data_IF_204053198865
#
_entry.id   IF_204053198865
#
_cell.length_a   1.000
_cell.length_b   1.000
_cell.length_c   1.000
_cell.angle_alpha   90.00
_cell.angle_beta   90.00
_cell.angle_gamma   90.00
#
_symmetry.space_group_name_H-M   'P 1'
#
loop_
_entity.id
_entity.type
_entity.pdbx_description
1 polymer ?
#
# COMPACT_ATOMS: atom_id res chain seq x y z
N UNK A 1 -25.07 2.33 20.91
CA UNK A 1 -23.62 1.54 20.81
C UNK A 1 -22.97 2.49 19.60
N UNK A 2 -22.25 3.17 20.21
CA UNK A 2 -21.06 3.96 18.89
C UNK A 2 -20.14 3.18 18.84
N UNK A 3 -20.10 2.82 17.29
CA UNK A 3 -18.96 2.14 16.76
C UNK A 3 -17.23 2.18 17.15
N UNK A 4 -16.50 1.66 17.75
CA UNK A 4 -14.96 2.03 18.34
C UNK A 4 -14.35 2.41 16.90
N UNK A 5 -13.62 3.66 17.02
CA UNK A 5 -13.06 4.48 16.46
C UNK A 5 -12.27 3.51 15.18
N UNK A 6 -11.67 2.24 15.11
CA UNK A 6 -11.03 1.52 14.86
C UNK A 6 -12.10 0.92 13.62
N UNK A 7 -13.22 0.39 14.12
CA UNK A 7 -14.47 -0.27 13.45
C UNK A 7 -14.94 0.53 11.93
N UNK A 8 -15.00 1.88 12.47
CA UNK A 8 -15.93 2.81 11.83
C UNK A 8 -14.71 3.44 10.76
N UNK A 9 -12.95 2.89 11.01
CA UNK A 9 -12.25 3.61 10.34
C UNK A 9 -12.08 2.50 9.16
N UNK A 10 -12.12 0.85 9.72
CA UNK A 10 -12.27 0.14 8.90
C UNK A 10 -13.55 -0.40 7.70
N UNK A 11 -14.55 -0.01 8.24
CA UNK A 11 -15.81 0.59 7.68
C UNK A 11 -15.39 1.32 6.07
N UNK A 12 -14.96 2.61 6.57
CA UNK A 12 -14.56 4.00 5.92
C UNK A 12 -13.58 2.96 4.53
N UNK A 13 -12.80 2.68 5.28
CA UNK A 13 -11.51 1.66 4.19
C UNK A 13 -12.23 0.78 3.25
N UNK A 14 -12.77 -0.31 3.85
CA UNK A 14 -13.71 -0.88 2.73
C UNK A 14 -14.53 -0.32 1.78
N UNK A 15 -15.11 0.61 2.44
CA UNK A 15 -16.18 1.22 1.14
C UNK A 15 -15.15 1.74 0.38
N UNK A 16 -14.01 2.47 1.02
CA UNK A 16 -13.40 3.22 0.10
C UNK A 16 -12.62 2.31 -1.02
N UNK A 17 -11.99 1.09 -0.35
CA UNK A 17 -11.47 -0.20 -1.52
C UNK A 17 -12.72 -0.68 -2.64
N UNK A 18 -13.68 -1.02 -2.24
CA UNK A 18 -15.08 -1.60 -2.79
C UNK A 18 -15.25 -0.09 -4.04
N UNK A 19 -15.31 1.22 -3.89
CA UNK A 19 -15.88 2.37 -4.60
C UNK A 19 -14.45 2.31 -5.40
N UNK A 20 -13.61 2.43 -4.98
CA UNK A 20 -12.07 2.79 -6.50
C UNK A 20 -11.98 2.08 -6.74
N UNK A 21 -11.52 0.41 -5.85
CA UNK A 21 -11.39 -0.65 -7.00
C UNK A 21 -12.63 -1.26 -8.35
N UNK A 22 -13.55 -0.85 -7.56
CA UNK A 22 -14.89 -1.23 -8.50
C UNK A 22 -15.31 -0.38 -9.81
N UNK A 23 -15.24 1.32 -9.15
CA UNK A 23 -15.22 1.95 -10.28
C UNK A 23 -14.07 2.05 -11.63
N UNK A 24 -12.78 1.84 -10.95
CA UNK A 24 -11.81 2.09 -12.11
C UNK A 24 -11.75 0.59 -12.72
N UNK A 25 -12.58 -0.75 -12.19
CA UNK A 25 -12.55 -1.37 -12.86
C UNK A 25 -13.74 -1.57 -13.84
N UNK A 26 -15.01 -0.87 -13.60
CA UNK A 26 -16.09 -0.76 -14.16
C UNK A 26 -15.60 0.40 -15.48
N UNK A 27 -14.63 1.36 -15.38
CA UNK A 27 -14.32 2.68 -16.26
C UNK A 27 -13.27 1.71 -17.27
N UNK A 28 -12.10 1.60 -16.75
CA UNK A 28 -10.69 1.09 -17.23
C UNK A 28 -10.73 -0.72 -17.39
N UNK A 29 -11.39 -1.43 -16.97
CA UNK A 29 -10.86 -2.90 -16.51
C UNK A 29 -10.18 -3.56 -15.55
N UNK A 30 -10.22 -4.84 -15.68
CA UNK A 30 -9.67 -5.71 -14.36
C UNK A 30 -8.00 -4.75 -14.32
N UNK A 31 -7.28 -4.71 -14.98
CA UNK A 31 -6.20 -4.31 -14.38
C UNK A 31 -5.73 -2.82 -13.80
N UNK A 32 -6.43 -2.08 -14.41
CA UNK A 32 -6.61 -0.57 -13.90
C UNK A 32 -7.32 -0.87 -12.30
N UNK A 33 -8.52 -1.79 -12.45
CA UNK A 33 -9.00 -1.74 -10.99
C UNK A 33 -8.22 -2.63 -10.03
N UNK A 34 -7.30 -3.83 -10.27
CA UNK A 34 -6.38 -4.49 -9.20
C UNK A 34 -5.26 -3.66 -9.09
N UNK A 35 -4.60 -2.94 -10.03
CA UNK A 35 -3.63 -1.59 -9.54
C UNK A 35 -4.31 -0.37 -8.82
N UNK A 36 -5.29 0.12 -8.86
CA UNK A 36 -6.19 0.92 -8.08
C UNK A 36 -6.80 0.24 -6.53
N UNK A 37 -6.84 -1.36 -6.97
CA UNK A 37 -6.93 -1.71 -5.37
C UNK A 37 -5.71 -2.13 -4.94
N UNK A 38 -4.79 -2.42 -4.89
CA UNK A 38 -3.36 -2.78 -4.61
C UNK A 38 -2.93 -0.82 -4.30
N UNK A 39 -3.18 0.30 -4.57
CA UNK A 39 -2.91 1.33 -3.95
C UNK A 39 -3.51 1.77 -2.55
N UNK A 40 -5.42 1.58 -2.31
CA UNK A 40 -5.58 1.32 -1.44
C UNK A 40 -5.53 0.59 0.00
N UNK A 41 -5.11 -0.93 -0.57
CA UNK A 41 -4.37 -1.65 0.40
C UNK A 41 -3.41 -1.18 0.97
N UNK A 42 -2.47 -0.17 -0.24
CA UNK A 42 -1.00 -0.51 0.75
C UNK A 42 -1.32 1.19 1.38
N UNK A 43 -2.20 2.12 1.00
CA UNK A 43 -2.65 3.42 2.07
C UNK A 43 -3.11 3.07 3.79
N UNK A 44 -4.02 1.92 3.72
CA UNK A 44 -4.68 1.31 4.54
C UNK A 44 -3.94 0.94 6.01
N UNK A 45 -2.26 0.31 5.71
CA UNK A 45 -1.76 0.48 7.17
C UNK A 45 -1.50 1.65 8.07
N UNK A 46 -1.19 2.82 7.13
CA UNK A 46 -0.88 3.53 8.12
C UNK A 46 -1.86 4.84 8.28
N UNK A 47 -2.96 4.32 8.10
CA UNK A 47 -4.39 5.01 8.70
C UNK A 47 -5.12 4.79 9.51
N UNK A 48 -4.42 5.27 10.59
CA UNK A 48 -5.21 4.98 12.21
C UNK A 48 -6.05 6.48 12.34
N UNK A 49 -7.43 6.13 13.44
CA UNK A 49 -7.62 6.62 13.89
C UNK A 49 -6.86 7.63 14.81
N UNK A 50 -7.11 9.11 14.43
CA UNK A 50 -6.26 9.92 15.33
C UNK A 50 -6.62 11.40 14.85
N UNK A 51 -6.46 12.86 15.42
CA UNK A 51 -6.48 14.18 15.14
C UNK A 51 -5.89 14.11 13.72
N UNK A 52 -6.82 15.48 13.19
CA UNK A 52 -6.36 15.69 12.27
C UNK A 52 -5.05 16.01 11.61
N UNK A 53 -4.57 17.08 12.64
CA UNK A 53 -3.28 17.95 12.42
C UNK A 53 -2.26 16.99 12.07
N UNK A 54 -2.06 16.98 11.18
CA UNK A 54 -0.06 15.86 10.89
C UNK A 54 -0.50 14.60 10.27
N UNK A 55 -1.95 14.43 9.39
CA UNK A 55 -2.37 13.45 9.06
C UNK A 55 -1.99 12.78 7.85
N UNK A 56 -1.64 13.99 6.93
CA UNK A 56 -1.33 14.13 5.55
C UNK A 56 0.07 13.32 5.73
N UNK A 57 1.64 14.38 6.83
CA UNK A 57 2.50 13.73 6.71
C UNK A 57 2.77 12.53 7.90
N UNK A 58 2.38 11.75 8.47
CA UNK A 58 1.87 10.20 8.60
C UNK A 58 1.44 9.54 7.07
N UNK A 59 0.40 10.05 6.55
CA UNK A 59 0.20 9.15 5.09
C UNK A 59 1.17 9.19 4.15
N UNK A 60 2.21 10.36 4.16
CA UNK A 60 3.19 10.60 2.63
C UNK A 60 4.23 9.63 2.56
N UNK A 61 5.00 9.15 3.57
CA UNK A 61 6.07 8.59 3.66
C UNK A 61 5.66 7.18 2.68
N UNK A 62 4.28 6.28 3.29
CA UNK A 62 3.95 4.95 2.51
C UNK A 62 3.58 5.18 0.65
N UNK A 63 3.16 5.90 0.56
CA UNK A 63 2.70 6.22 -1.12
C UNK A 63 4.41 6.86 -1.38
N UNK A 64 4.86 7.37 -0.94
CA UNK A 64 6.11 7.85 -0.88
C UNK A 64 7.62 6.88 -1.79
N UNK A 65 7.60 6.04 -0.74
CA UNK A 65 8.05 4.56 -0.76
C UNK A 65 7.65 3.66 -1.73
N UNK A 66 6.37 3.45 -1.95
CA UNK A 66 5.46 1.94 -2.26
C UNK A 66 5.28 2.48 -3.51
N UNK A 67 5.17 3.76 -4.06
CA UNK A 67 4.68 3.94 -5.34
C UNK A 67 5.85 4.05 -6.63
N UNK A 68 7.10 3.97 -6.12
CA UNK A 68 7.94 4.00 -6.99
C UNK A 68 8.79 2.51 -6.69
N UNK A 69 8.61 1.93 -6.20
CA UNK A 69 8.92 0.30 -5.81
C UNK A 69 7.51 -0.58 -6.30
N UNK A 70 6.49 0.11 -6.74
CA UNK A 70 4.94 -0.64 -7.27
C UNK A 70 5.72 -0.87 -9.08
N UNK A 71 6.16 0.57 -9.27
CA UNK A 71 6.43 0.85 -11.04
C UNK A 71 7.70 -0.30 -11.14
N UNK A 72 8.81 -0.27 -10.07
CA UNK A 72 9.96 -0.85 -10.14
C UNK A 72 9.42 -2.34 -10.62
N UNK A 73 8.92 -2.65 -9.53
CA UNK A 73 8.55 -3.94 -9.88
C UNK A 73 7.92 -4.23 -11.34
N UNK A 74 6.86 -3.76 -11.71
CA UNK A 74 6.35 -3.89 -12.90
C UNK A 74 7.35 -3.71 -14.18
N UNK A 75 8.04 -2.87 -13.93
CA UNK A 75 8.92 -2.83 -14.89
C UNK A 75 9.93 -3.66 -15.29
N UNK A 76 10.13 -4.69 -13.92
CA UNK A 76 11.04 -6.02 -13.57
C UNK A 76 10.27 -7.10 -14.08
N UNK A 77 9.24 -6.99 -14.25
CA UNK A 77 8.37 -8.27 -14.30
C UNK A 77 8.91 -9.33 -15.29
N UNK A 78 9.79 -8.84 -16.34
CA UNK A 78 9.96 -9.83 -17.09
C UNK A 78 11.51 -10.07 -17.49
N UNK A 79 12.26 -9.77 -16.11
CA UNK A 79 13.58 -9.70 -15.86
C UNK A 79 13.57 -10.71 -14.33
N UNK A 80 13.43 -11.94 -14.41
CA UNK A 80 13.47 -12.22 -13.03
C UNK A 80 14.15 -12.09 -12.20
N UNK A 81 16.00 -12.34 -12.21
CA UNK A 81 17.20 -11.61 -11.70
C UNK A 81 17.09 -10.49 -11.91
N UNK A 82 16.64 -9.69 -12.03
CA UNK A 82 16.97 -8.26 -11.51
C UNK A 82 15.51 -7.85 -11.00
N UNK A 83 14.38 -8.12 -10.87
CA UNK A 83 13.75 -8.09 -9.99
C UNK A 83 14.07 -8.98 -8.65
N UNK A 84 14.42 -10.26 -8.45
CA UNK A 84 15.12 -10.89 -7.35
C UNK A 84 16.18 -9.78 -6.51
N UNK A 85 17.16 -9.14 -7.41
CA UNK A 85 17.77 -7.81 -7.10
C UNK A 85 17.61 -6.92 -6.50
N UNK A 86 16.37 -6.32 -6.81
CA UNK A 86 14.94 -4.79 -6.02
C UNK A 86 15.09 -5.78 -4.88
N UNK A 87 14.04 -6.88 -5.18
CA UNK A 87 13.22 -7.48 -4.06
C UNK A 87 14.23 -7.35 -2.41
N UNK A 88 15.38 -8.21 -2.66
CA UNK A 88 16.48 -8.25 -1.41
C UNK A 88 16.73 -7.15 -0.68
N UNK A 89 17.02 -6.30 -1.45
CA UNK A 89 17.89 -5.20 -0.60
C UNK A 89 16.15 -3.98 -0.23
N UNK A 90 15.18 -4.49 -1.12
CA UNK A 90 14.41 -3.28 -0.56
C UNK A 90 13.45 -4.33 0.43
N UNK A 91 13.14 -5.09 0.34
CA UNK A 91 12.48 -5.78 1.94
C UNK A 91 13.65 -5.85 3.17
N UNK A 92 14.64 -5.94 3.01
CA UNK A 92 15.49 -5.79 3.79
C UNK A 92 15.54 -4.01 4.92
N UNK A 93 15.29 -2.93 3.30
CA UNK A 93 15.18 -1.65 4.22
C UNK A 93 13.94 -1.40 4.32
N UNK A 94 12.92 -2.29 4.64
CA UNK A 94 11.60 -2.18 4.48
C UNK A 94 11.63 -2.58 6.28
N UNK A 95 12.35 -4.07 6.07
CA UNK A 95 12.46 -4.44 7.77
C UNK A 95 13.42 -3.92 8.25
N UNK A 96 14.49 -3.17 7.96
CA UNK A 96 15.24 -1.95 8.93
C UNK A 96 14.36 -0.99 9.38
N UNK A 97 13.19 -0.60 8.45
CA UNK A 97 12.51 0.71 8.89
C UNK A 97 11.34 0.05 9.93
N UNK A 98 11.09 -1.19 9.74
CA UNK A 98 10.53 -1.90 10.92
C UNK A 98 10.98 -1.76 12.06
N UNK A 99 12.33 -1.56 12.59
CA UNK A 99 13.33 -1.52 13.29
C UNK A 99 13.48 -0.18 14.16
N UNK A 100 12.90 0.85 13.36
CA UNK A 100 12.78 2.19 14.04
C UNK A 100 11.95 2.96 14.59
N UNK A 101 11.02 1.67 15.31
CA UNK A 101 9.93 1.72 16.27
C UNK A 101 8.48 2.04 15.60
N UNK A 102 7.42 2.23 16.56
CA UNK A 102 6.37 2.44 16.28
C UNK A 102 5.42 3.19 14.92
N UNK A 103 6.31 3.83 14.12
CA UNK A 103 5.66 4.33 12.74
C UNK A 103 6.30 3.46 11.51
N UNK A 104 7.40 2.91 12.15
CA UNK A 104 7.85 2.39 11.17
C UNK A 104 7.19 1.23 10.69
N UNK A 105 6.92 0.13 11.60
CA UNK A 105 5.88 -0.72 11.21
C UNK A 105 4.85 -0.62 9.78
N UNK A 106 4.06 0.41 9.93
CA UNK A 106 2.75 0.71 9.04
C UNK A 106 3.35 0.72 7.68
N UNK A 107 4.39 1.91 7.79
CA UNK A 107 5.21 1.92 6.17
C UNK A 107 5.82 0.98 5.99
N UNK A 108 6.06 -0.45 6.49
CA UNK A 108 7.34 -1.58 6.47
C UNK A 108 6.17 -2.89 5.69
N UNK A 109 4.82 -2.52 6.25
CA UNK A 109 3.85 -3.01 5.80
C UNK A 109 3.19 -2.75 4.43
N UNK A 110 2.62 -1.34 4.70
CA UNK A 110 2.50 -1.32 3.00
C UNK A 110 3.76 -1.11 1.87
N UNK A 111 4.78 -1.20 2.22
CA UNK A 111 5.69 -1.15 1.34
C UNK A 111 5.73 -2.79 0.72
N UNK A 112 5.72 -3.67 1.90
CA UNK A 112 5.41 -5.20 1.33
C UNK A 112 4.36 -5.35 0.90
N UNK A 113 3.16 -4.96 0.77
CA UNK A 113 2.19 -4.99 0.51
C UNK A 113 2.23 -4.54 -0.86
N UNK A 114 2.39 -3.34 -1.14
CA UNK A 114 3.14 -2.49 -2.54
C UNK A 114 3.90 -3.81 -3.35
N UNK A 115 4.62 -4.17 -3.18
CA UNK A 115 5.53 -5.83 -3.77
C UNK A 115 5.02 -6.44 -4.31
N UNK A 116 4.24 -7.11 -2.81
CA UNK A 116 3.66 -8.43 -3.08
C UNK A 116 2.53 -8.03 -4.22
N UNK A 117 1.18 -7.15 -4.13
CA UNK A 117 0.64 -7.26 -5.12
C UNK A 117 0.82 -6.66 -6.44
N UNK A 118 1.62 -5.99 -6.16
CA UNK A 118 2.72 -5.89 -7.79
C UNK A 118 2.92 -7.59 -8.43
N UNK A 119 4.00 -7.93 -7.90
CA UNK A 119 4.01 -9.11 -8.72
C UNK A 119 2.66 -10.22 -8.61
N UNK A 120 1.38 -9.93 -8.10
CA UNK A 120 0.08 -10.58 -8.50
C UNK A 120 -0.84 -9.90 -9.44
N UNK A 121 -0.22 -8.52 -10.03
CA UNK A 121 -1.11 -7.66 -10.88
C UNK A 121 -0.16 -8.69 -12.66
N UNK A 122 -0.77 -8.99 -13.12
CA UNK A 122 -0.76 -9.16 -14.33
C UNK A 122 -0.22 -8.10 -15.96
#
# INVERSE_FOLDING_TARGET
>A
MLLSADVACGLSVALGLLLISGGVHLWMGALAGASAATGVIVASPPDRPGPRRGKLRQMLPAPLLGLPLFFAVQMLHHAPWRLGLLLVPATFLAFLAMAWGKRGIPIAIAVMLAMVFSLATP
#
